data_IF_866453483508
#
_entry.id   IF_866453483508
#
_cell.length_a   1.000
_cell.length_b   1.000
_cell.length_c   1.000
_cell.angle_alpha   90.00
_cell.angle_beta   90.00
_cell.angle_gamma   90.00
#
_symmetry.space_group_name_H-M   'P 1'
#
loop_
_entity.id
_entity.type
_entity.pdbx_description
1 polymer ?
#
# COMPACT_ATOMS: atom_id res chain seq x y z
N UNK A 1 -12.52 -12.08 -8.52
CA UNK A 1 -11.84 -11.25 -7.60
C UNK A 1 -10.94 -10.22 -8.79
N UNK A 2 -9.96 -10.99 -10.13
CA UNK A 2 -9.24 -10.29 -10.96
C UNK A 2 -9.92 -9.37 -11.58
N UNK A 3 -10.94 -9.74 -12.61
CA UNK A 3 -11.87 -9.54 -13.52
C UNK A 3 -12.28 -7.69 -12.96
N UNK A 4 -12.79 -8.31 -11.68
CA UNK A 4 -13.27 -7.04 -10.69
C UNK A 4 -12.38 -5.72 -10.47
N UNK A 5 -11.24 -6.25 -9.94
CA UNK A 5 -10.09 -5.26 -9.58
C UNK A 5 -10.14 -4.49 -11.58
N UNK A 6 -9.77 -5.43 -11.87
CA UNK A 6 -9.04 -4.62 -13.66
C UNK A 6 -10.19 -3.19 -14.07
N UNK A 7 -11.72 -4.31 -14.06
CA UNK A 7 -12.91 -3.32 -14.58
C UNK A 7 -12.96 -1.70 -14.01
N UNK A 8 -12.93 -2.15 -12.56
CA UNK A 8 -12.72 -0.95 -11.42
C UNK A 8 -12.28 -0.14 -11.72
N UNK A 9 -10.51 -0.46 -11.82
CA UNK A 9 -9.62 0.24 -12.00
C UNK A 9 -9.84 1.00 -13.95
N UNK A 10 -10.06 0.00 -14.93
CA UNK A 10 -9.43 0.37 -16.74
C UNK A 10 -10.87 1.60 -17.00
N UNK A 11 -11.89 1.40 -16.60
CA UNK A 11 -12.89 2.07 -16.64
C UNK A 11 -12.80 3.38 -16.29
N UNK A 12 -12.70 3.89 -14.84
CA UNK A 12 -12.63 5.54 -14.63
C UNK A 12 -11.00 5.90 -15.20
N UNK A 13 -10.08 5.03 -15.38
CA UNK A 13 -9.12 5.37 -16.07
C UNK A 13 -8.68 6.11 -17.42
N UNK A 14 -9.43 5.06 -18.49
CA UNK A 14 -10.02 5.42 -19.54
C UNK A 14 -10.73 6.70 -19.91
N UNK A 15 -11.81 6.71 -19.27
CA UNK A 15 -12.54 7.78 -19.08
C UNK A 15 -11.56 8.88 -18.70
N UNK A 16 -10.87 8.90 -17.75
CA UNK A 16 -9.76 10.15 -17.83
C UNK A 16 -8.95 10.17 -19.20
N UNK A 17 -8.43 9.19 -19.29
CA UNK A 17 -7.44 9.12 -20.51
C UNK A 17 -7.95 9.93 -21.89
N UNK A 18 -9.06 9.28 -22.26
CA UNK A 18 -9.71 9.28 -23.73
C UNK A 18 -10.53 11.03 -23.20
N UNK A 19 -10.83 11.64 -22.14
CA UNK A 19 -12.02 12.39 -22.00
C UNK A 19 -10.84 14.35 -21.42
N UNK A 20 -9.92 13.65 -21.73
CA UNK A 20 -9.01 15.29 -21.17
C UNK A 20 -7.54 15.42 -21.83
N UNK A 21 -7.22 16.46 -21.97
CA UNK A 21 -6.00 16.91 -22.93
C UNK A 21 -5.20 17.34 -21.73
N UNK A 22 -5.42 17.43 -20.57
CA UNK A 22 -4.86 17.61 -18.76
C UNK A 22 -3.63 16.65 -18.78
N UNK A 23 -2.62 17.23 -19.18
CA UNK A 23 -1.41 16.20 -18.45
C UNK A 23 -1.10 16.05 -17.37
N UNK A 24 -1.95 16.37 -16.43
CA UNK A 24 -1.53 16.28 -14.83
C UNK A 24 -2.88 15.19 -14.57
N UNK A 25 -3.64 15.44 -14.82
CA UNK A 25 -5.28 14.58 -14.58
C UNK A 25 -4.45 13.21 -15.19
N UNK A 26 -4.15 13.22 -16.78
CA UNK A 26 -3.75 11.71 -17.51
C UNK A 26 -2.34 10.79 -16.52
N UNK A 27 -1.24 11.84 -16.11
CA UNK A 27 -0.29 11.55 -14.76
C UNK A 27 -0.91 10.98 -14.00
N UNK A 28 -1.95 11.35 -12.95
CA UNK A 28 -2.78 10.87 -11.64
C UNK A 28 -3.35 10.01 -12.29
N UNK A 29 -3.64 9.77 -13.15
CA UNK A 29 -4.66 8.33 -13.55
C UNK A 29 -4.02 7.40 -13.87
N UNK A 30 -2.32 7.95 -14.24
CA UNK A 30 -0.95 6.33 -14.87
C UNK A 30 -0.81 6.40 -13.63
N UNK A 31 -0.14 7.03 -12.49
CA UNK A 31 0.55 6.88 -11.16
C UNK A 31 -0.67 5.86 -10.59
N UNK A 32 -2.01 6.31 -10.63
CA UNK A 32 -3.24 5.40 -9.50
C UNK A 32 -3.31 3.68 -10.20
N UNK A 33 -2.94 3.98 -11.49
CA UNK A 33 -3.30 2.73 -11.86
C UNK A 33 -2.11 1.35 -11.69
N UNK A 34 -0.89 2.16 -12.01
CA UNK A 34 0.26 1.46 -11.52
C UNK A 34 0.36 1.13 -9.84
N UNK A 35 0.07 2.14 -9.32
CA UNK A 35 -0.29 1.59 -7.53
C UNK A 35 -1.37 0.71 -7.58
N UNK A 36 -2.08 0.58 -8.27
CA UNK A 36 -3.28 -0.72 -8.18
C UNK A 36 -2.93 -2.11 -8.71
N UNK A 37 -2.15 -1.83 -10.18
CA UNK A 37 -1.94 -2.84 -10.67
C UNK A 37 -0.52 -4.00 -10.46
N UNK A 38 0.64 -2.87 -10.45
CA UNK A 38 1.88 -3.63 -9.47
C UNK A 38 1.43 -4.65 -8.30
N UNK A 39 0.04 -4.67 -7.48
CA UNK A 39 -0.04 -5.48 -6.11
C UNK A 39 -1.27 -6.94 -6.89
N UNK A 40 -1.77 -6.35 -8.15
CA UNK A 40 -2.52 -7.44 -8.70
C UNK A 40 -1.58 -8.28 -9.24
N UNK A 41 -0.47 -8.02 -10.20
CA UNK A 41 0.52 -8.68 -10.87
C UNK A 41 1.65 -9.71 -9.84
N UNK A 42 1.86 -8.54 -9.05
CA UNK A 42 2.36 -9.36 -7.77
C UNK A 42 2.02 -10.80 -6.98
N UNK A 43 0.14 -10.46 -6.81
CA UNK A 43 -0.26 -11.73 -6.60
C UNK A 43 -0.99 -12.64 -7.38
N UNK A 44 -1.12 -12.34 -8.64
CA UNK A 44 -1.70 -13.21 -9.61
C UNK A 44 -0.59 -13.61 -10.69
N UNK A 45 0.81 -12.93 -10.85
CA UNK A 45 1.75 -13.16 -11.93
C UNK A 45 1.41 -12.38 -13.22
N UNK A 46 1.65 -13.00 -14.48
CA UNK A 46 0.71 -12.95 -15.40
C UNK A 46 -0.79 -12.30 -15.31
N UNK A 47 -0.46 -10.87 -16.13
CA UNK A 47 -2.26 -10.15 -16.33
C UNK A 47 -2.36 -9.40 -17.22
N UNK A 48 -3.74 -9.47 -17.79
CA UNK A 48 -3.98 -8.58 -18.93
C UNK A 48 -3.59 -7.17 -18.25
N UNK A 49 -2.65 -6.45 -19.38
CA UNK A 49 -1.82 -4.99 -18.80
C UNK A 49 -2.06 -4.31 -19.80
N UNK A 50 -1.09 -4.10 -21.05
CA UNK A 50 -0.58 -2.89 -22.08
C UNK A 50 -1.52 -3.56 -22.69
N UNK A 51 -1.97 -4.49 -23.65
CA UNK A 51 -3.32 -4.41 -24.86
C UNK A 51 -4.75 -3.79 -24.39
N UNK A 52 -4.83 -3.96 -22.68
CA UNK A 52 -6.04 -3.35 -21.83
C UNK A 52 -7.16 -2.07 -22.71
N UNK A 53 -5.96 -1.48 -23.04
CA UNK A 53 -6.11 0.32 -23.76
C UNK A 53 -6.52 -0.07 -24.66
N UNK A 54 -5.97 -0.43 -25.79
CA UNK A 54 -6.12 -0.48 -26.82
C UNK A 54 -6.97 -1.48 -27.43
N UNK A 55 -7.69 -2.54 -26.88
CA UNK A 55 -8.53 -3.46 -27.34
C UNK A 55 -9.90 -2.88 -26.94
N UNK A 56 -10.45 -3.64 -28.26
CA UNK A 56 -11.70 -3.79 -28.58
C UNK A 56 -12.74 -5.35 -28.19
N UNK A 57 -11.23 -6.36 -28.37
CA UNK A 57 -12.18 -7.48 -28.21
C UNK A 57 -12.61 -8.45 -26.89
N UNK A 58 -13.70 -9.21 -26.84
CA UNK A 58 -13.63 -9.67 -25.61
C UNK A 58 -12.48 -10.49 -24.72
N UNK A 59 -11.68 -11.01 -25.44
CA UNK A 59 -10.69 -11.54 -25.15
C UNK A 59 -8.99 -10.74 -25.34
N UNK A 60 -8.87 -10.66 -24.16
CA UNK A 60 -7.18 -9.75 -23.76
C UNK A 60 -6.04 -10.95 -23.54
N UNK A 61 -4.96 -10.81 -24.25
CA UNK A 61 -3.46 -11.92 -24.07
C UNK A 61 -3.01 -11.10 -22.53
N UNK A 62 -2.50 -11.94 -21.62
CA UNK A 62 -1.88 -11.69 -20.46
C UNK A 62 -0.13 -11.50 -20.99
N UNK A 63 0.04 -10.17 -20.90
CA UNK A 63 1.53 -10.28 -20.58
C UNK A 63 2.32 -11.11 -19.45
N UNK A 64 3.37 -10.98 -19.52
CA UNK A 64 4.48 -11.94 -18.73
C UNK A 64 4.62 -10.84 -17.27
N UNK A 65 4.79 -11.06 -16.18
CA UNK A 65 5.21 -10.21 -15.31
C UNK A 65 5.82 -9.28 -15.18
N UNK A 66 7.01 -10.04 -16.14
CA UNK A 66 8.57 -8.85 -16.51
C UNK A 66 7.78 -7.43 -17.76
N UNK A 67 7.19 -8.28 -18.59
CA UNK A 67 6.70 -7.05 -19.56
C UNK A 67 5.75 -6.02 -18.78
N UNK A 68 4.97 -6.55 -17.77
CA UNK A 68 3.87 -5.44 -16.45
C UNK A 68 4.38 -4.20 -16.37
N UNK A 69 5.93 -5.02 -15.32
CA UNK A 69 6.58 -4.23 -14.91
C UNK A 69 7.48 -3.49 -15.37
N UNK A 70 7.96 -3.38 -16.75
CA UNK A 70 8.63 -2.44 -17.65
C UNK A 70 7.60 -2.15 -17.93
N UNK A 71 6.74 -2.16 -18.55
CA UNK A 71 6.01 -1.05 -18.69
C UNK A 71 4.83 0.28 -17.44
N UNK A 72 4.83 -0.61 -16.26
CA UNK A 72 4.36 -0.12 -15.59
C UNK A 72 5.90 1.54 -14.56
N UNK A 73 7.05 1.11 -15.28
CA UNK A 73 8.09 1.73 -14.69
C UNK A 73 8.27 3.22 -15.82
N UNK A 74 7.83 2.22 -17.11
CA UNK A 74 7.81 3.68 -18.02
C UNK A 74 6.76 4.68 -17.90
N UNK A 75 5.50 3.75 -17.43
CA UNK A 75 4.17 5.10 -17.50
C UNK A 75 4.68 5.67 -16.24
N UNK A 76 5.29 4.83 -14.77
CA UNK A 76 5.51 6.06 -14.07
C UNK A 76 6.79 6.96 -13.95
N UNK A 77 7.80 6.59 -14.81
CA UNK A 77 8.57 7.62 -15.03
C UNK A 77 7.59 8.45 -15.66
N UNK A 78 7.41 8.77 -16.91
CA UNK A 78 6.18 9.75 -17.42
C UNK A 78 5.33 10.69 -16.71
N UNK A 79 5.13 10.08 -15.65
CA UNK A 79 3.89 10.69 -14.38
C UNK A 79 4.75 11.12 -13.80
N UNK A 80 5.74 10.61 -12.98
CA UNK A 80 7.01 11.68 -12.36
C UNK A 80 7.18 12.61 -13.11
N UNK A 81 7.90 12.92 -14.38
CA UNK A 81 8.34 14.20 -15.15
C UNK A 81 7.11 15.43 -15.22
N UNK A 82 5.86 14.42 -15.61
CA UNK A 82 4.78 15.25 -15.79
C UNK A 82 4.45 16.59 -14.33
N UNK A 83 4.21 15.72 -13.12
CA UNK A 83 4.10 15.77 -11.81
C UNK A 83 5.29 17.14 -11.43
N UNK A 84 6.24 16.32 -11.84
CA UNK A 84 7.82 17.37 -11.60
C UNK A 84 7.88 18.59 -12.10
N UNK A 85 7.25 19.21 -13.35
CA UNK A 85 6.99 20.30 -13.84
C UNK A 85 5.77 21.26 -13.36
N UNK A 86 5.26 20.16 -12.51
CA UNK A 86 3.78 20.72 -12.01
C UNK A 86 3.58 21.08 -10.83
N UNK A 87 4.73 21.26 -9.86
CA UNK A 87 4.82 20.98 -8.33
C UNK A 87 4.34 22.43 -7.85
N UNK A 88 3.84 23.50 -8.72
CA UNK A 88 3.66 24.92 -8.17
C UNK A 88 2.47 25.23 -8.26
N UNK A 89 1.44 24.13 -9.44
CA UNK A 89 -0.06 24.44 -9.26
C UNK A 89 -0.64 24.58 -7.91
N UNK A 90 -1.59 25.34 -7.51
CA UNK A 90 -2.82 25.77 -6.65
C UNK A 90 -3.00 24.08 -6.31
N UNK A 91 -2.70 24.09 -4.98
CA UNK A 91 -3.61 23.20 -4.45
C UNK A 91 -5.33 22.48 -4.93
N UNK A 92 -5.44 23.85 -4.52
CA UNK A 92 -6.82 24.00 -4.64
C UNK A 92 -7.80 23.83 -5.80
N UNK A 93 -6.95 23.44 -7.30
CA UNK A 93 -7.47 22.32 -8.17
C UNK A 93 -8.06 21.51 -8.56
N UNK A 94 -7.56 20.48 -7.61
CA UNK A 94 -7.36 19.32 -6.88
C UNK A 94 -7.80 18.86 -6.02
N UNK A 95 -7.56 20.00 -4.91
CA UNK A 95 -8.15 19.58 -2.86
C UNK A 95 -9.42 18.70 -3.06
N UNK A 96 -10.32 18.88 -4.03
CA UNK A 96 -11.52 18.33 -3.68
C UNK A 96 -11.87 16.88 -4.29
N UNK A 97 -11.15 16.63 -4.82
CA UNK A 97 -10.96 15.18 -5.68
C UNK A 97 -9.64 14.73 -4.81
N UNK A 98 -8.81 14.92 -4.26
CA UNK A 98 -7.86 14.37 -3.74
C UNK A 98 -8.22 14.28 -2.65
N UNK A 99 -8.31 12.74 -1.74
CA UNK A 99 -8.60 12.29 -0.36
C UNK A 99 -7.13 11.75 0.47
N UNK A 100 -6.20 12.07 -0.16
CA UNK A 100 -4.62 11.43 0.13
C UNK A 100 -3.72 12.69 0.66
N UNK A 101 -3.49 13.70 -0.19
CA UNK A 101 -2.38 14.78 -0.24
C UNK A 101 -3.30 16.44 -0.44
N UNK A 102 -4.54 16.18 -0.72
CA UNK A 102 -5.70 17.77 -0.68
C UNK A 102 -4.78 18.51 -2.10
N UNK A 103 -4.23 18.06 -3.01
CA UNK A 103 -3.91 18.44 -4.12
C UNK A 103 -2.49 18.71 -4.17
N UNK A 104 -1.93 18.56 -3.29
CA UNK A 104 -0.16 18.87 -3.06
C UNK A 104 0.47 17.91 -4.22
N UNK A 105 0.75 18.63 -4.70
CA UNK A 105 1.43 17.80 -5.62
C UNK A 105 3.04 17.52 -5.96
N UNK A 106 3.91 18.19 -4.71
CA UNK A 106 4.57 17.66 -4.49
C UNK A 106 4.89 16.47 -3.42
N UNK A 107 3.81 15.88 -3.03
CA UNK A 107 3.74 15.12 -1.64
C UNK A 107 3.31 13.60 -3.05
N UNK A 108 2.37 14.25 -3.43
CA UNK A 108 2.45 13.17 -4.67
C UNK A 108 3.73 12.88 -5.57
N UNK A 109 4.30 13.83 -5.81
CA UNK A 109 6.20 13.53 -6.31
C UNK A 109 6.76 12.25 -5.64
N UNK A 110 6.51 12.66 -4.05
CA UNK A 110 7.52 11.88 -3.53
C UNK A 110 6.63 10.37 -3.19
N UNK A 111 5.09 10.16 -3.27
CA UNK A 111 4.57 9.01 -3.24
C UNK A 111 5.18 8.44 -4.59
N UNK A 112 4.94 8.74 -5.65
CA UNK A 112 5.66 7.96 -7.20
C UNK A 112 6.97 7.62 -6.83
N UNK A 113 7.76 8.41 -6.78
CA UNK A 113 9.21 8.08 -6.54
C UNK A 113 9.62 7.07 -4.86
N UNK A 114 8.31 6.94 -4.41
CA UNK A 114 8.61 5.67 -3.03
C UNK A 114 7.51 4.26 -3.85
N UNK A 115 6.61 4.43 -4.49
CA UNK A 115 6.24 3.50 -5.43
C UNK A 115 7.80 3.18 -5.98
N UNK A 116 7.99 3.77 -7.13
CA UNK A 116 9.22 3.20 -7.62
C UNK A 116 10.01 2.90 -7.04
N UNK A 117 10.59 3.30 -5.93
CA UNK A 117 11.41 2.15 -4.81
C UNK A 117 10.95 0.84 -4.83
N UNK A 118 9.38 1.00 -4.26
CA UNK A 118 8.87 -0.13 -3.89
C UNK A 118 9.10 -1.26 -4.48
N UNK A 119 8.66 -1.14 -5.75
CA UNK A 119 8.61 -1.74 -6.93
C UNK A 119 10.11 -2.26 -7.82
N UNK A 120 11.10 -1.63 -7.45
CA UNK A 120 12.58 -1.86 -7.92
C UNK A 120 13.15 -2.51 -6.86
N UNK A 121 12.79 -2.64 -5.98
CA UNK A 121 13.42 -3.34 -4.48
C UNK A 121 12.66 -5.21 -4.53
N UNK A 122 11.88 -5.30 -5.38
CA UNK A 122 11.04 -6.26 -5.51
C UNK A 122 11.29 -6.91 -6.66
N UNK A 123 12.42 -6.26 -7.16
CA UNK A 123 13.28 -7.14 -8.70
C UNK A 123 14.78 -7.32 -7.48
N UNK A 124 14.88 -7.02 -6.53
CA UNK A 124 16.54 -7.21 -6.51
C UNK A 124 16.84 -8.16 -6.51
N UNK A 125 16.04 -9.73 -6.33
CA UNK A 125 16.85 -10.74 -6.62
C UNK A 125 16.70 -11.51 -8.37
N UNK A 126 15.83 -10.65 -8.76
CA UNK A 126 15.45 -11.49 -10.09
C UNK A 126 15.96 -10.71 -11.24
N UNK A 127 16.11 -9.18 -11.30
CA UNK A 127 16.97 -8.15 -12.20
C UNK A 127 17.73 -7.04 -11.29
N UNK A 128 18.54 -7.99 -10.71
CA UNK A 128 19.34 -6.95 -9.57
C UNK A 128 20.03 -5.48 -10.22
N UNK A 129 20.20 -5.79 -11.22
CA UNK A 129 20.78 -4.11 -12.11
C UNK A 129 19.62 -3.22 -12.31
N UNK A 130 18.37 -3.70 -12.83
CA UNK A 130 17.27 -2.84 -13.02
C UNK A 130 17.14 -2.54 -11.79
N UNK A 131 16.94 -3.23 -10.57
CA UNK A 131 16.46 -3.14 -9.01
C UNK A 131 17.61 -1.79 -9.04
N UNK A 132 18.62 -1.78 -8.92
CA UNK A 132 19.46 -0.83 -8.61
C UNK A 132 19.60 0.45 -9.11
N UNK A 133 19.27 0.45 -10.71
CA UNK A 133 18.88 1.96 -10.78
C UNK A 133 18.02 2.27 -10.72
N UNK A 134 16.54 1.93 -10.96
CA UNK A 134 14.98 2.48 -10.75
C UNK A 134 15.44 2.68 -9.10
N UNK A 135 15.86 2.01 -8.25
CA UNK A 135 15.71 2.53 -7.10
C UNK A 135 16.79 3.60 -6.55
N UNK A 136 18.04 3.83 -7.24
CA UNK A 136 18.36 4.87 -7.19
C UNK A 136 18.24 6.26 -7.62
N UNK A 137 17.67 6.31 -9.19
CA UNK A 137 16.65 7.07 -9.97
C UNK A 137 15.31 7.66 -8.51
N UNK A 138 14.87 6.85 -7.86
CA UNK A 138 13.54 6.82 -6.92
C UNK A 138 14.12 7.60 -5.87
N UNK A 139 15.45 7.30 -4.94
CA UNK A 139 15.48 8.03 -4.34
C UNK A 139 16.07 9.34 -4.61
N UNK A 140 17.05 9.70 -5.71
CA UNK A 140 17.47 10.97 -6.09
C UNK A 140 16.47 11.86 -6.68
N UNK A 141 15.07 11.49 -6.93
CA UNK A 141 13.76 12.17 -7.24
C UNK A 141 12.89 12.42 -6.10
N UNK A 142 13.12 12.22 -4.71
CA UNK A 142 12.86 12.26 -3.45
C UNK A 142 11.66 11.33 -2.74
N UNK A 143 11.87 10.69 -2.10
CA UNK A 143 10.93 9.58 -1.47
C UNK A 143 10.11 10.27 -0.56
N UNK A 144 9.43 9.46 0.28
CA UNK A 144 8.80 9.65 1.63
C UNK A 144 9.30 9.25 2.18
N UNK A 145 10.12 10.15 3.34
CA UNK A 145 10.69 10.64 4.77
C UNK A 145 10.57 10.75 6.12
N UNK A 146 9.09 12.02 6.06
CA UNK A 146 8.42 11.78 7.26
C UNK A 146 7.14 11.83 7.36
N UNK A 147 6.59 10.86 8.66
CA UNK A 147 5.36 10.76 8.75
C UNK A 147 4.03 11.89 8.08
N UNK A 148 4.78 12.82 8.66
CA UNK A 148 3.49 13.75 7.64
C UNK A 148 3.57 13.99 5.73
N UNK A 149 4.82 13.48 5.37
CA UNK A 149 4.58 12.46 3.89
C UNK A 149 3.48 11.36 3.95
N UNK A 150 3.16 10.66 4.87
CA UNK A 150 2.36 9.33 4.58
C UNK A 150 1.41 9.43 3.53
N UNK A 151 1.28 8.68 2.86
CA UNK A 151 0.21 8.26 1.78
C UNK A 151 -1.12 7.96 2.69
N UNK A 152 -2.02 8.45 2.94
CA UNK A 152 -3.20 8.08 3.34
C UNK A 152 -4.38 8.20 3.14
N UNK A 153 -5.32 7.85 2.50
CA UNK A 153 -6.04 8.11 2.01
C UNK A 153 -7.11 8.11 3.08
N UNK A 154 -7.80 9.80 3.08
CA UNK A 154 -9.31 9.61 4.28
C UNK A 154 -10.52 9.77 3.06
N UNK A 155 -11.12 8.64 4.09
CA UNK A 155 -12.33 8.07 2.75
C UNK A 155 -13.55 8.71 4.15
N UNK A 156 -14.86 9.06 2.92
CA UNK A 156 -16.12 9.92 4.03
C UNK A 156 -16.36 8.72 4.53
N UNK A 157 -15.77 7.07 4.13
CA UNK A 157 -16.33 6.36 5.35
C UNK A 157 -15.28 5.26 5.26
N UNK A 158 -14.53 4.78 6.12
CA UNK A 158 -13.19 3.46 6.47
C UNK A 158 -13.78 2.35 6.21
N UNK A 159 -14.74 1.91 5.08
CA UNK A 159 -15.36 0.56 4.74
C UNK A 159 -14.87 -0.92 5.72
N UNK A 160 -13.35 -0.91 5.96
CA UNK A 160 -12.77 -1.96 6.52
C UNK A 160 -13.47 -2.24 7.90
N UNK A 161 -13.83 -1.44 7.95
CA UNK A 161 -14.99 -1.45 8.91
C UNK A 161 -15.92 -2.39 9.31
N UNK A 162 -16.43 -2.72 8.22
CA UNK A 162 -17.54 -3.96 8.12
C UNK A 162 -17.37 -4.86 8.20
N UNK A 163 -15.68 -5.41 7.68
CA UNK A 163 -14.94 -6.54 7.99
C UNK A 163 -15.18 -6.79 9.38
N UNK A 164 -14.44 -6.20 9.80
CA UNK A 164 -13.96 -6.42 11.83
C UNK A 164 -15.26 -6.55 12.31
N UNK A 165 -15.96 -5.32 12.14
CA UNK A 165 -17.25 -5.02 13.20
C UNK A 165 -18.47 -5.06 13.08
N UNK A 166 -19.11 -4.90 11.64
CA UNK A 166 -20.20 -5.42 11.33
C UNK A 166 -20.15 -6.59 11.28
N UNK A 167 -19.69 -7.80 10.20
CA UNK A 167 -20.20 -8.54 10.05
C UNK A 167 -18.76 -9.82 10.58
N UNK A 168 -17.88 -9.17 11.65
CA UNK A 168 -17.04 -10.28 12.31
C UNK A 168 -16.46 -11.13 11.69
N UNK A 169 -16.46 -11.12 10.06
CA UNK A 169 -15.76 -11.96 9.29
C UNK A 169 -13.66 -12.18 9.15
N UNK A 170 -13.47 -10.95 10.24
CA UNK A 170 -12.20 -11.03 10.28
C UNK A 170 -12.05 -10.55 11.43
N UNK A 171 -10.35 -11.86 11.85
CA UNK A 171 -9.88 -11.31 13.00
C UNK A 171 -8.35 -11.01 13.20
N UNK A 172 -7.67 -10.80 14.24
CA UNK A 172 -6.39 -10.54 14.07
C UNK A 172 -5.88 -11.73 13.93
N UNK A 173 -4.63 -12.16 13.10
CA UNK A 173 -3.59 -13.29 13.13
C UNK A 173 -3.44 -13.62 14.24
N UNK A 174 -3.02 -15.02 14.94
CA UNK A 174 -2.33 -15.89 15.68
C UNK A 174 -0.89 -15.27 16.12
N UNK A 175 -0.14 -15.18 14.86
CA UNK A 175 1.10 -14.75 14.56
C UNK A 175 1.58 -13.73 15.36
N UNK A 176 1.24 -12.45 14.54
CA UNK A 176 1.74 -11.28 15.51
C UNK A 176 0.84 -10.92 16.64
N UNK A 177 0.01 -11.43 17.14
CA UNK A 177 -0.17 -11.61 19.12
C UNK A 177 0.23 -12.76 19.30
N UNK A 178 0.98 -13.52 18.80
CA UNK A 178 1.85 -14.54 19.59
C UNK A 178 3.53 -13.94 19.65
N UNK A 179 3.77 -12.87 18.65
CA UNK A 179 4.89 -12.26 19.33
C UNK A 179 4.64 -10.82 20.12
N UNK A 180 3.72 -10.45 19.80
CA UNK A 180 3.42 -9.00 20.87
C UNK A 180 3.30 -9.41 21.99
N UNK A 181 2.22 -10.47 22.20
CA UNK A 181 2.24 -11.09 23.32
C UNK A 181 3.43 -11.58 23.91
N UNK A 182 4.09 -11.97 23.65
CA UNK A 182 5.99 -12.18 24.20
C UNK A 182 6.53 -11.56 24.56
N UNK A 183 6.25 -10.47 23.96
CA UNK A 183 7.21 -9.48 24.19
C UNK A 183 6.66 -8.32 24.81
N UNK A 184 5.15 -8.51 25.23
CA UNK A 184 4.81 -7.59 26.18
C UNK A 184 4.40 -6.38 25.26
N UNK A 185 3.97 -6.10 24.05
CA UNK A 185 4.51 -4.82 23.27
C UNK A 185 3.22 -3.94 23.92
N UNK A 186 3.36 -2.52 23.97
CA UNK A 186 2.51 -2.06 24.42
C UNK A 186 1.34 -1.52 23.33
N UNK A 187 1.93 -1.60 22.06
CA UNK A 187 1.23 -1.08 21.47
C UNK A 187 0.05 -2.23 21.01
N UNK A 188 -0.61 -3.15 21.42
CA UNK A 188 -1.47 -4.43 21.33
C UNK A 188 -2.27 -3.25 22.18
N UNK A 189 -2.49 -2.73 23.22
CA UNK A 189 -3.65 -2.05 23.36
C UNK A 189 -4.21 -0.64 22.65
N UNK A 190 -3.21 -0.41 21.98
CA UNK A 190 -3.78 0.94 20.84
C UNK A 190 -3.94 0.12 19.25
N UNK A 191 -3.63 -0.96 19.39
CA UNK A 191 -4.00 -1.40 17.64
C UNK A 191 -5.60 -2.90 17.94
N UNK A 192 -5.26 -3.39 18.84
CA UNK A 192 -6.38 -4.40 19.00
C UNK A 192 -7.34 -4.47 20.53
N UNK A 193 -8.37 -4.98 20.21
CA UNK A 193 -9.59 -5.21 21.52
C UNK A 193 -8.84 -6.49 21.98
N UNK A 194 -9.43 -6.17 23.29
CA UNK A 194 -9.28 -7.63 23.89
C UNK A 194 -10.34 -8.91 23.66
N UNK A 195 -9.98 -9.84 23.35
CA UNK A 195 -10.83 -11.12 23.19
C UNK A 195 -11.35 -11.79 24.57
N UNK A 196 -12.45 -13.02 24.62
CA UNK A 196 -12.62 -13.32 25.85
C UNK A 196 -12.74 -14.75 25.79
N UNK A 197 -12.00 -15.58 26.91
CA UNK A 197 -11.96 -17.09 26.71
C UNK A 197 -12.50 -17.45 27.79
N UNK A 198 -13.39 -18.57 27.86
CA UNK A 198 -14.11 -19.34 28.91
C UNK A 198 -15.46 -19.12 29.08
N UNK A 199 -16.20 -19.28 30.13
CA UNK A 199 -17.33 -18.74 30.19
C UNK A 199 -17.45 -18.13 31.94
N UNK A 200 -18.90 -17.56 31.90
CA UNK A 200 -19.10 -17.18 33.57
C UNK A 200 -17.74 -16.62 34.19
N UNK A 201 -17.02 -17.13 35.62
CA UNK A 201 -16.06 -17.10 36.83
C UNK A 201 -14.98 -17.33 35.94
N UNK A 202 -14.91 -18.39 34.77
CA UNK A 202 -13.61 -18.35 34.14
C UNK A 202 -13.34 -17.79 33.29
N UNK A 203 -13.79 -16.65 32.77
CA UNK A 203 -13.93 -16.07 31.86
C UNK A 203 -12.47 -15.07 31.69
N UNK A 204 -11.07 -15.00 30.92
CA UNK A 204 -10.53 -14.51 30.97
C UNK A 204 -10.50 -13.64 29.51
N UNK A 205 -9.82 -12.11 29.93
CA UNK A 205 -9.85 -10.97 28.59
C UNK A 205 -8.36 -11.22 28.33
N UNK A 206 -8.19 -10.89 27.16
CA UNK A 206 -6.74 -10.82 26.51
C UNK A 206 -6.43 -10.58 25.36
N UNK A 207 -5.39 -10.52 25.00
CA UNK A 207 -5.07 -10.50 23.45
C UNK A 207 -4.69 -12.10 22.51
N UNK A 208 -6.24 -12.39 21.51
CA UNK A 208 -6.20 -13.89 21.68
C UNK A 208 -6.00 -13.83 19.85
N UNK A 209 -5.14 -14.42 18.83
CA UNK A 209 -5.24 -14.46 17.87
C UNK A 209 -6.39 -15.49 16.89
N UNK A 210 -6.82 -15.36 15.95
CA UNK A 210 -7.00 -16.87 15.28
C UNK A 210 -6.09 -16.99 14.51
N UNK A 211 -5.93 -18.70 14.56
CA UNK A 211 -4.92 -19.20 13.67
C UNK A 211 -5.26 -19.09 12.13
N UNK A 212 -4.59 -18.90 11.45
CA UNK A 212 -4.69 -18.49 9.98
C UNK A 212 -4.53 -20.08 9.48
N UNK A 213 -5.59 -20.19 8.33
CA UNK A 213 -5.63 -21.18 7.53
C UNK A 213 -7.02 -22.20 8.51
N UNK A 214 -7.19 -21.95 9.26
CA UNK A 214 -8.38 -22.64 10.63
C UNK A 214 -9.75 -22.31 10.87
N UNK A 215 -10.77 -23.30 9.73
CA UNK A 215 -11.89 -23.17 10.49
C UNK A 215 -12.61 -23.09 11.58
N UNK A 216 -13.37 -21.75 12.19
CA UNK A 216 -13.73 -22.12 13.60
C UNK A 216 -15.28 -22.79 13.93
N UNK A 217 -15.32 -23.39 14.52
CA UNK A 217 -16.60 -25.02 14.41
C UNK A 217 -17.46 -23.81 14.91
N UNK A 218 -17.33 -22.19 15.34
CA UNK A 218 -18.41 -21.33 15.49
C UNK A 218 -17.90 -19.92 15.53
N UNK A 219 -18.52 -19.45 14.85
CA UNK A 219 -18.12 -17.93 14.09
C UNK A 219 -18.53 -16.99 15.46
N UNK A 220 -19.48 -17.41 16.30
CA UNK A 220 -19.61 -16.66 17.25
C UNK A 220 -19.15 -16.62 18.15
N UNK A 221 -18.20 -17.84 18.55
CA UNK A 221 -17.57 -17.92 19.76
C UNK A 221 -15.83 -17.20 19.18
N UNK A 222 -15.66 -17.43 17.72
CA UNK A 222 -14.45 -16.83 17.33
C UNK A 222 -14.62 -15.20 17.75
N UNK A 223 -15.58 -14.86 17.57
CA UNK A 223 -16.02 -13.35 17.44
C UNK A 223 -15.66 -12.72 18.60
N UNK A 224 -15.98 -13.66 19.72
CA UNK A 224 -16.08 -13.19 21.42
C UNK A 224 -14.72 -13.85 21.50
N UNK A 225 -13.72 -14.64 21.47
CA UNK A 225 -12.80 -15.17 21.92
C UNK A 225 -11.17 -14.18 21.39
N UNK A 226 -11.70 -14.07 19.89
CA UNK A 226 -10.21 -13.16 19.25
C UNK A 226 -9.98 -11.65 18.77
N UNK A 227 -8.99 -11.01 19.03
CA UNK A 227 -9.02 -9.66 19.05
C UNK A 227 -9.43 -9.38 17.64
N UNK A 228 -10.05 -8.22 17.63
CA UNK A 228 -10.02 -7.39 16.55
C UNK A 228 -9.00 -6.21 16.15
N UNK A 229 -9.11 -5.55 15.07
CA UNK A 229 -8.64 -4.20 14.91
C UNK A 229 -9.67 -3.36 15.55
N UNK A 230 -8.55 -2.26 16.20
CA UNK A 230 -9.06 -0.81 16.70
C UNK A 230 -9.35 -0.11 15.50
N UNK A 231 -10.36 -0.05 14.76
CA UNK A 231 -10.59 0.70 13.35
C UNK A 231 -12.01 1.53 13.59
N UNK A 232 -11.90 2.82 13.64
CA UNK A 232 -13.06 3.37 12.85
C UNK A 232 -13.05 3.81 11.43
N UNK A 233 -14.70 3.89 11.55
CA UNK A 233 -15.13 4.54 10.11
C UNK A 233 -13.87 5.88 9.22
N UNK A 234 -13.47 6.36 10.72
CA UNK A 234 -12.98 7.88 10.13
C UNK A 234 -11.32 7.87 10.15
N UNK A 235 -11.20 6.99 10.48
CA UNK A 235 -9.47 6.02 10.43
C UNK A 235 -9.23 6.28 8.86
N UNK A 236 -8.08 7.09 8.46
CA UNK A 236 -7.42 7.08 6.81
C UNK A 236 -6.96 5.36 6.83
N UNK A 237 -7.08 5.03 5.40
CA UNK A 237 -6.10 3.79 5.00
C UNK A 237 -4.91 4.17 4.42
N UNK A 238 -4.27 3.56 5.04
CA UNK A 238 -2.64 3.79 4.79
C UNK A 238 -2.60 3.39 3.35
N UNK A 239 -1.91 3.68 2.51
CA UNK A 239 -0.74 3.27 1.05
C UNK A 239 0.33 2.86 1.53
N UNK A 240 0.94 3.94 2.44
CA UNK A 240 2.14 3.94 2.02
C UNK A 240 3.07 4.79 3.40
N UNK A 241 3.76 4.59 4.05
CA UNK A 241 3.97 5.52 5.23
C UNK A 241 5.74 5.46 5.07
N UNK A 242 6.59 6.87 5.78
CA UNK A 242 8.24 6.66 5.90
C UNK A 242 8.38 5.33 6.61
N UNK A 243 7.97 4.28 7.14
CA UNK A 243 9.30 3.40 7.96
C UNK A 243 8.91 2.65 7.05
N UNK A 244 8.09 2.31 6.01
CA UNK A 244 8.08 0.97 4.79
C UNK A 244 9.50 1.89 3.78
N UNK A 245 9.50 3.08 3.86
CA UNK A 245 10.42 3.51 2.81
C UNK A 245 11.82 3.78 3.09
N UNK A 246 11.93 3.87 4.66
CA UNK A 246 13.15 3.98 5.23
C UNK A 246 14.18 2.34 5.16
N UNK A 247 12.58 1.75 5.62
CA UNK A 247 13.02 0.07 5.50
C UNK A 247 13.49 -0.39 4.04
N UNK A 248 12.82 -0.26 2.95
CA UNK A 248 13.36 0.02 1.26
C UNK A 248 14.50 0.72 1.27
N UNK A 249 14.95 1.85 1.60
CA UNK A 249 16.56 2.81 1.57
C UNK A 249 16.84 1.84 2.20
N UNK A 250 17.19 1.13 3.77
CA UNK A 250 18.04 0.40 4.75
C UNK A 250 18.41 -0.74 3.68
N UNK A 251 17.45 -1.79 2.85
CA UNK A 251 17.92 -2.74 1.96
C UNK A 251 18.57 -2.21 0.81
N UNK A 252 18.09 -1.31 0.24
CA UNK A 252 19.17 -0.81 -1.12
C UNK A 252 20.24 -0.39 -0.54
N UNK A 253 20.81 0.05 0.26
CA UNK A 253 22.02 0.35 1.01
C UNK A 253 23.01 -0.42 1.44
N UNK A 254 21.88 -1.87 2.21
CA UNK A 254 22.77 -3.11 2.66
C UNK A 254 23.62 -3.87 1.08
N UNK A 255 22.15 -3.83 0.14
CA UNK A 255 22.99 -4.40 -1.04
C UNK A 255 23.49 -3.70 -2.37
N UNK A 256 23.91 -2.54 -2.18
CA UNK A 256 24.56 -1.55 -3.47
C UNK A 256 25.13 -0.41 -2.56
N UNK A 257 25.22 -0.45 -1.52
CA UNK A 257 25.48 1.01 -0.55
C UNK A 257 26.50 0.59 0.76
N UNK A 258 26.41 1.49 1.63
CA UNK A 258 27.12 0.77 2.65
C UNK A 258 26.16 0.01 4.27
N UNK A 259 26.63 -0.28 4.74
CA UNK A 259 26.23 -0.94 5.97
C UNK A 259 25.93 0.24 7.26
N UNK A 260 27.03 1.13 7.24
CA UNK A 260 26.29 2.64 7.92
C UNK A 260 25.65 3.03 7.56
N UNK A 261 24.98 3.46 6.16
CA UNK A 261 23.51 4.20 6.09
C UNK A 261 22.86 2.89 6.35
N UNK A 262 23.09 1.46 5.83
CA UNK A 262 21.68 1.15 5.94
C UNK A 262 21.39 0.37 7.58
N UNK A 263 21.87 0.68 8.48
CA UNK A 263 21.27 0.82 9.65
C UNK A 263 20.77 2.00 10.47
N UNK A 264 21.29 3.04 9.98
CA UNK A 264 20.73 4.26 9.96
C UNK A 264 19.43 4.50 9.05
N UNK A 265 19.39 3.71 8.26
CA UNK A 265 17.82 3.91 7.77
C UNK A 265 16.88 2.73 8.54
N UNK A 266 17.26 2.05 8.87
CA UNK A 266 16.65 0.78 9.50
C UNK A 266 16.18 1.63 11.00
N UNK A 267 16.89 2.14 11.56
CA UNK A 267 17.17 3.01 12.96
C UNK A 267 15.73 3.89 12.65
N UNK A 268 15.91 5.20 11.49
CA UNK A 268 14.43 5.59 11.10
C UNK A 268 13.01 5.43 11.03
N UNK A 269 13.27 3.80 10.24
CA UNK A 269 11.94 3.00 10.15
C UNK A 269 11.76 2.98 11.41
N UNK A 270 12.33 2.09 12.49
CA UNK A 270 11.92 2.09 13.80
C UNK A 270 11.40 3.05 14.24
N UNK A 271 11.89 4.27 14.26
CA UNK A 271 11.48 5.53 14.87
C UNK A 271 10.47 6.04 14.43
N UNK A 272 10.19 5.99 13.14
CA UNK A 272 8.66 6.08 12.34
C UNK A 272 7.73 5.75 12.95
N UNK A 273 7.74 4.27 13.17
CA UNK A 273 6.79 3.22 13.71
C UNK A 273 6.54 4.16 14.96
N UNK A 274 7.17 4.44 15.79
CA UNK A 274 6.50 4.54 17.01
C UNK A 274 5.85 6.04 17.59
N UNK A 275 5.64 6.67 16.42
CA UNK A 275 5.00 7.62 16.25
C UNK A 275 3.30 7.85 15.53
N UNK A 276 3.65 6.55 15.11
CA UNK A 276 2.12 5.86 14.22
C UNK A 276 0.70 6.03 15.29
#
# INVERSE_FOLDING_TARGET
PLANVITETYTPYKGIVNGTEDEVAIAFARLLRVAIMHRVTDSYGPIPYSKLESNESVYVEYDSQEAVYTKMFEELDEAIEILGRNTTLPAEAWSRYDGVYYGNIAQWLKYANSLKLRMAMRLSYVKSDVARAKAAEAIAGGVIEANADNAAMHAAENRTTLIYNDWGDHRVGADILCYMNGYKDPRRAKMFTQGTVGEGDAAEKGYYGLRIGTTPANKSKAVTACSSMLITDTDPILWMNAAEIAFLRSEYELRWGSAVSAQNFYEQGILSLIHI
#
